data_IF_139751205265
#
_entry.id   IF_139751205265
#
_cell.length_a   1.000
_cell.length_b   1.000
_cell.length_c   1.000
_cell.angle_alpha   90.00
_cell.angle_beta   90.00
_cell.angle_gamma   90.00
#
_symmetry.space_group_name_H-M   'P 1'
#
loop_
_entity.id
_entity.type
_entity.pdbx_description
1 polymer ?
#
# COMPACT_ATOMS: atom_id res chain seq x y z
N UNK A 1 -8.58 -31.52 -14.40
CA UNK A 1 -7.06 -31.09 -14.30
C UNK A 1 -7.06 -29.76 -15.14
N UNK A 2 -7.35 -28.65 -14.24
CA UNK A 2 -6.96 -27.34 -15.12
C UNK A 2 -5.47 -26.41 -14.49
N UNK A 3 -4.84 -26.32 -15.40
CA UNK A 3 -3.15 -26.58 -16.13
C UNK A 3 -3.63 -24.59 -15.50
N UNK A 4 -2.59 -24.34 -14.07
CA UNK A 4 -2.12 -23.06 -12.88
C UNK A 4 -1.33 -22.22 -14.30
N UNK A 5 -1.78 -21.66 -15.27
CA UNK A 5 -0.87 -20.41 -16.27
C UNK A 5 -0.45 -20.06 -14.99
N UNK A 6 0.79 -19.68 -14.79
CA UNK A 6 1.45 -18.83 -14.19
C UNK A 6 1.34 -17.78 -14.79
N UNK A 7 1.10 -16.51 -14.73
CA UNK A 7 1.19 -14.86 -15.42
C UNK A 7 2.55 -14.52 -15.39
N UNK A 8 2.87 -14.84 -16.74
CA UNK A 8 4.32 -14.36 -16.93
C UNK A 8 4.09 -12.95 -17.11
N UNK A 9 5.00 -12.35 -16.08
CA UNK A 9 5.34 -10.66 -16.10
C UNK A 9 6.14 -10.43 -17.15
N UNK A 10 6.20 -9.32 -18.00
CA UNK A 10 7.16 -8.83 -18.71
C UNK A 10 8.36 -8.60 -18.16
N UNK A 11 9.04 -9.37 -18.52
CA UNK A 11 10.52 -9.42 -17.29
C UNK A 11 11.24 -8.22 -18.44
N UNK A 12 11.70 -7.11 -17.50
CA UNK A 12 12.68 -5.80 -17.97
C UNK A 12 12.29 -4.53 -18.08
N UNK A 13 10.76 -3.93 -17.85
CA UNK A 13 10.85 -3.27 -17.44
C UNK A 13 9.91 -2.91 -16.19
N UNK A 14 10.95 -1.77 -15.23
CA UNK A 14 10.47 -1.37 -14.34
C UNK A 14 9.68 -0.28 -14.53
N UNK A 15 8.41 -0.79 -13.72
CA UNK A 15 6.55 0.16 -14.01
C UNK A 15 6.89 0.78 -13.42
N UNK A 16 6.74 2.25 -13.93
CA UNK A 16 7.10 3.99 -13.51
C UNK A 16 5.99 3.89 -12.48
N UNK A 17 6.78 4.37 -11.13
CA UNK A 17 6.17 4.78 -9.97
C UNK A 17 4.46 5.28 -9.88
N UNK A 18 4.15 6.50 -11.34
CA UNK A 18 3.28 7.04 -11.09
C UNK A 18 2.17 5.95 -11.87
N UNK A 19 2.35 4.91 -12.44
CA UNK A 19 1.34 3.73 -12.89
C UNK A 19 0.98 3.17 -11.64
N UNK A 20 2.31 2.76 -10.80
CA UNK A 20 2.25 1.63 -9.61
C UNK A 20 1.22 2.15 -8.65
N UNK A 21 1.17 4.26 -8.98
CA UNK A 21 0.24 4.44 -8.17
C UNK A 21 -1.25 4.75 -8.60
N UNK A 22 -1.25 4.08 -9.72
CA UNK A 22 -2.63 4.91 -9.97
C UNK A 22 -3.36 3.52 -10.47
N UNK A 23 -2.69 2.50 -10.59
CA UNK A 23 -3.05 1.04 -11.04
C UNK A 23 -4.12 0.58 -9.47
N UNK A 24 -4.06 0.88 -7.92
CA UNK A 24 -4.99 0.65 -7.22
C UNK A 24 -6.43 1.13 -7.46
N UNK A 25 -6.02 2.72 -8.16
CA UNK A 25 -7.46 3.31 -8.53
C UNK A 25 -8.13 2.78 -9.30
N UNK A 26 -7.55 1.69 -10.75
CA UNK A 26 -8.33 1.37 -11.87
C UNK A 26 -8.80 -0.26 -11.04
N UNK A 27 -8.44 -0.75 -10.13
CA UNK A 27 -8.51 -1.99 -9.30
C UNK A 27 -9.87 -1.52 -8.56
N UNK A 28 -10.08 -0.31 -7.83
CA UNK A 28 -11.32 -0.22 -6.97
C UNK A 28 -12.46 0.21 -7.86
N UNK A 29 -11.95 0.83 -8.63
CA UNK A 29 -13.33 1.10 -10.25
C UNK A 29 -13.62 -0.13 -10.57
N UNK A 30 -12.92 -1.24 -10.77
CA UNK A 30 -13.31 -2.54 -11.88
C UNK A 30 -13.84 -3.10 -10.79
N UNK A 31 -13.85 -2.96 -9.30
CA UNK A 31 -14.67 -4.14 -8.36
C UNK A 31 -16.07 -2.99 -8.23
N UNK A 32 -16.01 -1.94 -8.46
CA UNK A 32 -17.28 -1.43 -8.37
C UNK A 32 -18.04 -1.41 -9.46
N UNK A 33 -17.74 -1.62 -10.56
CA UNK A 33 -18.69 -1.96 -12.02
C UNK A 33 -19.03 -3.68 -12.01
N UNK A 34 -17.97 -4.51 -11.80
CA UNK A 34 -18.39 -5.54 -11.28
C UNK A 34 -19.69 -6.27 -10.19
N UNK A 35 -19.50 -5.09 -9.41
CA UNK A 35 -20.64 -4.82 -8.38
C UNK A 35 -22.04 -4.72 -9.05
N UNK A 36 -21.84 -3.70 -9.81
CA UNK A 36 -22.73 -2.91 -10.78
C UNK A 36 -23.88 -3.89 -12.10
N UNK A 37 -23.04 -4.97 -12.06
CA UNK A 37 -23.10 -6.50 -13.46
C UNK A 37 -22.36 -6.05 -14.20
N UNK A 38 -21.34 -5.17 -14.58
CA UNK A 38 -20.77 -4.85 -15.89
C UNK A 38 -19.63 -6.48 -15.51
N UNK A 39 -19.54 -6.96 -17.37
CA UNK A 39 -19.09 -7.74 -17.71
C UNK A 39 -17.42 -7.35 -18.42
N UNK A 40 -17.80 -6.20 -19.45
CA UNK A 40 -16.77 -5.27 -20.00
C UNK A 40 -16.57 -4.13 -19.52
N UNK A 41 -14.98 -3.81 -19.71
CA UNK A 41 -14.75 -2.72 -19.25
C UNK A 41 -14.27 -1.70 -20.22
N UNK A 42 -14.11 -0.41 -20.61
CA UNK A 42 -13.43 0.09 -21.86
C UNK A 42 -12.10 1.41 -20.71
N UNK A 43 -11.05 1.34 -21.05
CA UNK A 43 -10.40 2.62 -20.65
C UNK A 43 -11.42 3.70 -20.76
N UNK A 44 -12.18 3.85 -21.49
CA UNK A 44 -13.11 5.37 -21.60
C UNK A 44 -13.77 5.40 -20.37
N UNK A 45 -14.44 4.31 -20.26
CA UNK A 45 -15.16 3.85 -19.11
C UNK A 45 -15.02 3.96 -17.99
N UNK A 46 -14.08 3.40 -17.82
CA UNK A 46 -12.20 4.02 -16.63
C UNK A 46 -12.62 5.52 -15.99
N UNK A 47 -12.36 5.99 -17.56
CA UNK A 47 -11.43 7.50 -17.28
C UNK A 47 -12.66 8.59 -16.80
N UNK A 48 -13.69 8.00 -17.03
CA UNK A 48 -15.21 8.76 -16.72
C UNK A 48 -15.35 8.84 -14.84
N UNK A 49 -14.89 7.93 -14.75
CA UNK A 49 -14.96 7.88 -12.46
C UNK A 49 -14.03 8.38 -12.43
N UNK A 50 -12.86 7.97 -12.44
CA UNK A 50 -11.47 8.41 -11.82
C UNK A 50 -10.29 9.47 -12.66
N UNK A 51 -11.19 10.14 -13.68
CA UNK A 51 -10.83 11.87 -14.01
C UNK A 51 -9.18 11.25 -14.84
N UNK A 52 -9.03 10.33 -15.08
CA UNK A 52 -7.52 10.09 -15.98
C UNK A 52 -7.92 9.81 -17.39
N UNK A 53 -7.15 10.19 -18.23
CA UNK A 53 -7.08 10.07 -19.94
C UNK A 53 -7.50 8.67 -20.02
N UNK A 54 -7.93 8.16 -21.09
CA UNK A 54 -8.52 6.81 -21.24
C UNK A 54 -6.98 6.07 -21.84
N UNK A 55 -6.54 7.15 -22.78
CA UNK A 55 -4.57 6.89 -23.93
C UNK A 55 -3.94 6.44 -22.28
N UNK A 56 -3.46 7.43 -21.29
CA UNK A 56 -3.05 6.91 -19.98
C UNK A 56 -3.26 6.02 -19.36
N UNK A 57 -4.76 5.35 -19.39
CA UNK A 57 -5.54 4.06 -18.62
C UNK A 57 -4.88 3.09 -19.11
N UNK A 58 -5.16 3.23 -20.97
CA UNK A 58 -4.46 2.03 -21.89
C UNK A 58 -3.07 1.82 -21.50
N UNK A 59 -2.27 2.63 -21.93
CA UNK A 59 -0.80 2.99 -21.48
C UNK A 59 -0.32 2.53 -19.74
N UNK A 60 -0.92 2.48 -19.06
CA UNK A 60 -1.04 1.70 -17.70
C UNK A 60 -0.79 0.44 -17.40
N UNK A 61 -2.71 0.18 -18.37
CA UNK A 61 -2.41 -0.82 -18.00
C UNK A 61 -1.89 -2.31 -19.02
N UNK A 62 -0.96 -1.73 -20.01
CA UNK A 62 0.06 -2.04 -21.00
C UNK A 62 1.16 -2.67 -20.39
N UNK A 63 1.44 -2.22 -19.12
CA UNK A 63 2.57 -2.82 -17.94
C UNK A 63 2.08 -3.89 -17.54
N UNK A 64 1.06 -4.16 -17.40
CA UNK A 64 0.11 -5.09 -16.81
C UNK A 64 0.21 -6.42 -18.08
N UNK A 65 -0.01 -8.02 -17.72
CA UNK A 65 -0.11 -8.67 -18.58
C UNK A 65 -1.74 -9.26 -19.17
N UNK A 66 -2.39 -8.00 -19.42
CA UNK A 66 -3.20 -7.85 -19.55
C UNK A 66 -3.67 -7.66 -21.39
N UNK A 67 -4.52 -8.33 -21.99
CA UNK A 67 -4.96 -8.29 -23.47
C UNK A 67 -6.42 -7.40 -23.85
N UNK A 68 -6.80 -6.64 -23.57
CA UNK A 68 -7.96 -5.99 -23.73
C UNK A 68 -8.52 -6.58 -25.21
N UNK A 69 -9.54 -6.50 -25.72
CA UNK A 69 -10.20 -6.73 -27.18
C UNK A 69 -10.68 -5.62 -27.94
N UNK A 70 -10.15 -5.04 -29.10
CA UNK A 70 -10.13 -4.25 -29.70
C UNK A 70 -11.90 -3.88 -29.55
N UNK A 71 -12.43 -2.17 -29.54
CA UNK A 71 -13.68 -2.32 -29.41
C UNK A 71 -14.65 -3.12 -28.22
N UNK A 72 -13.93 -3.93 -27.34
CA UNK A 72 -15.15 -4.33 -26.32
C UNK A 72 -14.15 -4.02 -24.71
N UNK A 73 -13.07 -3.68 -24.98
CA UNK A 73 -12.47 -3.47 -23.82
C UNK A 73 -11.90 -4.88 -22.90
N UNK A 74 -11.76 -4.78 -21.54
CA UNK A 74 -11.21 -5.73 -20.75
C UNK A 74 -12.22 -6.27 -20.46
N UNK A 75 -12.20 -7.71 -19.87
CA UNK A 75 -12.99 -8.55 -19.24
C UNK A 75 -13.19 -8.31 -17.65
N UNK A 76 -14.29 -8.21 -16.96
CA UNK A 76 -14.06 -7.44 -15.99
C UNK A 76 -13.45 -8.40 -14.81
N UNK A 77 -13.83 -9.91 -14.50
CA UNK A 77 -13.24 -10.17 -13.49
C UNK A 77 -11.49 -10.63 -13.96
N UNK A 78 -11.29 -10.99 -15.39
CA UNK A 78 -9.53 -11.16 -15.72
C UNK A 78 -8.81 -9.83 -15.10
N UNK A 79 -9.17 -8.61 -15.12
CA UNK A 79 -8.40 -7.57 -14.84
C UNK A 79 -8.51 -7.13 -13.65
N UNK A 80 -9.73 -7.77 -13.00
CA UNK A 80 -9.68 -7.85 -11.39
C UNK A 80 -8.03 -8.63 -11.03
N UNK A 81 -8.28 -9.70 -11.33
CA UNK A 81 -7.38 -10.97 -11.06
C UNK A 81 -5.71 -10.64 -11.34
N UNK A 82 -5.95 -10.08 -12.76
CA UNK A 82 -4.36 -9.61 -13.28
C UNK A 82 -3.99 -7.96 -12.08
N UNK A 83 -4.80 -7.63 -11.87
CA UNK A 83 -4.57 -5.63 -11.33
C UNK A 83 -4.09 -6.57 -9.63
N UNK A 84 -4.64 -7.43 -9.33
CA UNK A 84 -4.94 -8.00 -7.52
C UNK A 84 -3.09 -8.70 -7.55
N UNK A 85 -3.22 -9.68 -8.40
CA UNK A 85 -2.04 -10.61 -8.61
C UNK A 85 -0.17 -9.55 -9.23
N UNK A 86 -0.53 -8.87 -9.71
CA UNK A 86 0.52 -7.55 -10.08
C UNK A 86 0.71 -6.34 -9.19
N UNK A 87 -0.20 -6.04 -8.08
CA UNK A 87 -0.13 -5.48 -7.39
C UNK A 87 0.10 -5.53 -5.90
N UNK A 88 0.17 -7.30 -5.54
CA UNK A 88 0.53 -7.87 -4.77
C UNK A 88 -0.63 -8.22 -3.47
N UNK A 89 -1.71 -8.02 -4.11
CA UNK A 89 -2.90 -7.90 -3.11
C UNK A 89 -3.68 -9.33 -3.08
N UNK A 90 -3.13 -10.39 -3.82
CA UNK A 90 -3.08 -11.76 -3.36
C UNK A 90 -2.55 -12.01 -1.91
N UNK A 91 -1.25 -11.60 -1.78
CA UNK A 91 -0.57 -11.90 -0.76
C UNK A 91 -0.82 -11.71 0.38
N UNK A 92 -0.95 -12.43 1.88
CA UNK A 92 -0.72 -11.58 2.84
C UNK A 92 0.27 -11.19 3.60
N UNK A 93 0.90 -9.90 3.74
CA UNK A 93 2.30 -9.44 3.97
C UNK A 93 1.97 -9.25 5.38
N UNK A 94 3.12 -10.09 6.25
CA UNK A 94 3.06 -9.30 7.62
C UNK A 94 3.68 -8.46 8.17
N UNK A 95 2.90 -7.51 8.68
CA UNK A 95 3.80 -6.24 9.55
C UNK A 95 3.95 -5.98 11.03
N UNK A 96 4.75 -5.03 10.87
CA UNK A 96 4.67 -4.81 12.74
C UNK A 96 4.85 -3.14 12.88
N UNK A 97 4.17 -2.46 13.54
CA UNK A 97 3.93 -1.34 13.77
C UNK A 97 4.53 -0.59 15.10
N UNK A 98 5.13 0.56 14.78
CA UNK A 98 5.81 0.86 15.96
C UNK A 98 5.39 2.59 16.08
N UNK A 99 5.11 2.65 17.36
CA UNK A 99 4.42 3.99 17.86
C UNK A 99 2.74 3.74 17.58
N UNK A 100 2.19 3.11 18.85
CA UNK A 100 1.08 3.45 19.08
C UNK A 100 -0.06 4.68 19.83
N UNK A 101 0.40 5.77 19.11
CA UNK A 101 -0.29 6.95 19.06
C UNK A 101 -1.64 7.15 18.34
N UNK A 102 -2.11 8.41 17.84
CA UNK A 102 -3.69 8.31 17.39
C UNK A 102 -3.56 7.55 15.84
N UNK A 103 -2.17 7.76 15.18
CA UNK A 103 -2.27 7.20 13.80
C UNK A 103 -1.99 6.14 13.97
N UNK A 104 -0.79 5.40 14.89
CA UNK A 104 -1.17 4.40 14.63
C UNK A 104 -1.98 3.00 15.35
N UNK A 105 -2.48 3.78 16.47
CA UNK A 105 -3.64 3.21 16.81
C UNK A 105 -5.43 3.30 15.53
N UNK A 106 -5.22 4.08 14.79
CA UNK A 106 -6.19 3.82 13.91
C UNK A 106 -5.66 3.20 12.74
N UNK A 107 -4.64 2.71 12.49
CA UNK A 107 -4.14 1.77 11.77
C UNK A 107 -4.32 0.21 11.97
N UNK A 108 -3.94 0.69 13.26
CA UNK A 108 -4.29 -0.96 13.90
C UNK A 108 -5.63 -1.00 14.02
N UNK A 109 -6.76 -0.61 13.68
CA UNK A 109 -8.17 -0.78 13.92
C UNK A 109 -8.61 -0.39 12.09
N UNK A 110 -7.62 -0.46 11.08
CA UNK A 110 -8.15 -0.46 10.46
C UNK A 110 -8.14 -1.97 8.96
N UNK A 111 -9.65 -2.36 9.00
CA UNK A 111 -9.67 -3.75 8.73
C UNK A 111 -9.24 -3.69 6.84
N UNK A 112 -9.53 -2.65 6.47
CA UNK A 112 -9.43 -2.50 5.00
C UNK A 112 -7.49 -2.94 4.83
N UNK A 113 -6.64 -2.49 5.68
CA UNK A 113 -5.40 -3.39 5.40
C UNK A 113 -5.07 -4.25 4.72
N UNK A 114 -5.74 -5.36 5.65
CA UNK A 114 -5.82 -6.99 5.28
C UNK A 114 -7.17 -7.19 4.17
N UNK A 115 -7.82 -6.40 3.62
CA UNK A 115 -8.01 -6.19 2.00
C UNK A 115 -7.34 -6.28 1.07
N UNK A 116 -6.33 -5.28 1.93
CA UNK A 116 -5.04 -5.03 0.70
C UNK A 116 -3.58 -5.79 0.86
N UNK A 117 -3.91 -6.94 1.47
CA UNK A 117 -3.17 -7.94 1.48
C UNK A 117 -1.71 -7.51 2.83
N UNK A 118 -2.18 -6.46 3.37
CA UNK A 118 -1.25 -5.94 4.62
C UNK A 118 -1.98 -6.35 6.13
N UNK A 119 -1.45 -7.50 7.28
CA UNK A 119 -2.16 -7.96 8.30
C UNK A 119 -0.93 -7.05 9.26
N UNK A 120 -1.13 -6.33 10.29
CA UNK A 120 -0.33 -5.91 11.49
C UNK A 120 -0.36 -6.68 12.50
N UNK A 121 0.60 -7.77 12.69
CA UNK A 121 0.38 -8.81 13.64
C UNK A 121 0.96 -8.31 14.76
N UNK A 122 2.13 -7.44 15.58
CA UNK A 122 1.87 -7.06 16.41
C UNK A 122 1.99 -5.54 16.43
N UNK A 123 2.58 -4.89 17.37
CA UNK A 123 3.00 -3.34 17.88
C UNK A 123 3.90 -3.23 18.75
N UNK A 124 4.94 -2.18 18.60
CA UNK A 124 5.85 -1.78 19.49
C UNK A 124 5.48 -0.02 20.16
N UNK A 125 5.45 0.18 21.11
CA UNK A 125 5.41 1.11 21.97
C UNK A 125 6.75 0.99 22.89
N UNK A 126 6.85 2.59 24.09
CA UNK A 126 7.38 2.43 24.92
C UNK A 126 6.75 3.35 26.33
N UNK A 127 5.23 3.25 25.88
CA UNK A 127 4.42 3.79 27.04
C UNK A 127 3.76 2.66 27.65
N UNK A 128 3.96 2.43 29.01
CA UNK A 128 3.71 1.73 29.55
C UNK A 128 2.20 1.06 29.71
N UNK A 129 1.17 2.08 29.84
CA UNK A 129 -0.06 1.84 29.61
C UNK A 129 -0.31 1.26 28.58
N UNK A 130 0.29 0.88 27.26
CA UNK A 130 0.18 0.32 26.20
C UNK A 130 1.12 -1.24 26.07
N UNK A 131 1.67 -0.62 26.70
CA UNK A 131 2.62 -1.91 26.33
C UNK A 131 2.42 -3.16 27.33
N UNK A 132 2.28 -4.65 26.96
CA UNK A 132 1.54 -5.75 27.80
C UNK A 132 -0.13 -5.65 27.15
N UNK A 133 -0.65 -4.56 26.45
CA UNK A 133 -2.01 -4.82 26.19
C UNK A 133 -2.45 -5.26 24.43
N UNK A 134 -3.59 -5.19 24.57
CA UNK A 134 -3.64 -5.65 23.05
C UNK A 134 -4.91 -4.35 22.50
N UNK A 135 -4.65 -4.13 21.06
CA UNK A 135 -5.75 -3.18 20.22
C UNK A 135 -6.02 -3.52 19.51
N UNK A 136 -7.31 -4.05 19.00
CA UNK A 136 -8.35 -5.10 18.08
C UNK A 136 -7.78 -6.36 18.07
N UNK A 137 -7.32 -6.60 18.82
CA UNK A 137 -6.78 -8.37 18.77
C UNK A 137 -5.26 -8.25 18.78
N UNK A 138 -4.41 -7.02 18.36
CA UNK A 138 -3.22 -6.88 18.12
C UNK A 138 -2.54 -6.63 19.48
N UNK A 139 -1.49 -8.08 19.79
CA UNK A 139 -0.46 -7.54 20.78
C UNK A 139 0.32 -6.43 21.01
N UNK A 140 0.45 -5.32 21.68
CA UNK A 140 1.57 -3.99 21.64
C UNK A 140 2.94 -4.81 23.05
N UNK A 141 3.82 -4.80 22.56
CA UNK A 141 4.72 -5.04 23.11
C UNK A 141 5.89 -3.85 23.59
N UNK A 142 6.73 -4.04 24.47
CA UNK A 142 7.51 -2.80 24.38
C UNK A 142 8.91 -2.96 23.52
N UNK A 143 9.59 -1.88 22.42
CA UNK A 143 10.37 -1.87 21.66
C UNK A 143 11.33 -2.29 22.08
N UNK A 144 11.99 -3.10 23.32
CA UNK A 144 12.91 -3.75 23.47
C UNK A 144 12.57 -5.03 23.19
N UNK A 145 11.50 -5.50 22.78
CA UNK A 145 11.45 -7.14 22.81
C UNK A 145 11.04 -7.04 20.95
N UNK A 146 12.13 -6.16 20.50
CA UNK A 146 11.28 -6.33 19.08
C UNK A 146 12.29 -7.43 18.63
N UNK A 147 13.51 -7.17 18.67
CA UNK A 147 14.68 -7.92 18.64
C UNK A 147 14.27 -9.79 18.44
N UNK A 148 13.92 -10.22 19.68
CA UNK A 148 13.27 -11.32 20.49
C UNK A 148 11.84 -11.53 19.13
N UNK A 149 10.91 -10.66 19.09
CA UNK A 149 9.94 -10.73 18.48
C UNK A 149 9.98 -11.16 16.62
N UNK A 150 11.09 -10.22 16.55
CA UNK A 150 11.30 -10.68 15.18
C UNK A 150 12.06 -12.18 14.64
N UNK A 151 12.42 -13.02 15.97
CA UNK A 151 12.56 -14.41 16.20
C UNK A 151 10.96 -14.89 15.73
N UNK A 152 10.33 -14.68 16.46
CA UNK A 152 8.99 -15.28 16.80
C UNK A 152 7.82 -15.13 15.31
N UNK A 153 8.29 -14.33 14.86
CA UNK A 153 7.05 -14.05 13.56
C UNK A 153 7.86 -13.73 12.36
N UNK A 154 7.51 -14.54 11.25
CA UNK A 154 7.91 -14.19 9.95
C UNK A 154 7.14 -12.81 9.28
N UNK A 155 8.12 -12.01 9.55
CA UNK A 155 8.04 -9.91 9.28
C UNK A 155 8.66 -9.69 8.38
N UNK A 156 8.65 -8.98 7.47
CA UNK A 156 9.32 -8.17 6.63
C UNK A 156 9.19 -6.90 5.98
N UNK A 157 8.36 -6.49 6.70
CA UNK A 157 7.10 -4.90 6.63
C UNK A 157 7.21 -4.40 7.73
N UNK A 158 7.80 -3.37 8.27
CA UNK A 158 7.90 -2.17 9.44
C UNK A 158 6.67 -1.15 9.02
N UNK A 159 5.70 -0.79 9.73
CA UNK A 159 4.90 0.74 9.94
C UNK A 159 5.50 1.62 11.04
N UNK A 160 5.77 2.58 10.02
CA UNK A 160 6.30 3.75 11.13
C UNK A 160 5.90 4.93 11.51
N UNK A 161 4.98 4.71 12.18
CA UNK A 161 4.14 6.50 13.59
C UNK A 161 4.96 6.57 14.60
N UNK A 162 6.07 6.67 14.91
CA UNK A 162 6.49 7.63 16.11
C UNK A 162 7.10 9.04 15.62
N UNK A 163 7.02 9.57 16.79
CA UNK A 163 7.67 10.85 16.52
C UNK A 163 8.68 11.06 15.85
N UNK A 164 9.38 12.61 15.03
CA UNK A 164 10.23 12.75 14.35
C UNK A 164 11.43 12.27 14.60
N UNK A 165 11.98 12.76 16.10
CA UNK A 165 13.08 12.85 16.15
C UNK A 165 13.05 11.27 16.78
N UNK A 166 13.17 10.35 16.78
CA UNK A 166 13.21 9.11 16.66
C UNK A 166 12.65 8.47 15.54
N UNK A 167 12.45 8.37 14.91
CA UNK A 167 12.19 8.11 13.41
C UNK A 167 13.50 7.61 12.39
N UNK A 168 14.51 7.98 13.12
CA UNK A 168 15.52 7.15 12.19
C UNK A 168 16.41 5.86 13.12
N UNK A 169 16.45 6.22 14.13
CA UNK A 169 16.58 5.45 15.41
C UNK A 169 15.99 4.19 15.11
N UNK A 170 14.54 4.15 14.95
CA UNK A 170 13.91 2.92 15.05
C UNK A 170 13.87 2.21 14.10
N UNK A 171 13.90 3.03 12.51
CA UNK A 171 14.07 2.14 11.24
C UNK A 171 15.47 1.78 11.33
N UNK A 172 16.34 2.41 11.57
CA UNK A 172 17.78 2.09 11.65
C UNK A 172 18.16 0.63 12.37
N UNK A 173 17.34 0.38 13.40
CA UNK A 173 16.79 -1.00 14.69
C UNK A 173 16.17 -1.66 13.67
N UNK A 174 15.05 -1.60 13.43
CA UNK A 174 13.83 -2.07 12.54
C UNK A 174 14.74 -3.03 11.10
N UNK A 175 16.02 -2.38 10.18
CA UNK A 175 16.44 -2.95 9.42
C UNK A 175 17.73 -4.01 9.84
N UNK A 176 18.37 -3.63 10.57
CA UNK A 176 18.93 -4.22 11.69
C UNK A 176 18.46 -5.42 12.16
N UNK A 177 17.09 -5.83 13.08
CA UNK A 177 16.03 -6.81 12.52
C UNK A 177 15.91 -8.08 12.03
N UNK A 178 16.33 -7.06 10.89
CA UNK A 178 15.55 -7.81 9.55
C UNK A 178 14.57 -7.36 8.74
N UNK A 179 13.88 -6.03 9.20
CA UNK A 179 12.84 -5.55 8.65
C UNK A 179 13.78 -5.48 6.86
N UNK A 180 12.96 -5.37 5.85
CA UNK A 180 13.37 -5.10 4.57
C UNK A 180 12.21 -4.25 3.78
N UNK A 181 11.39 -3.86 4.28
CA UNK A 181 10.73 -2.92 3.46
C UNK A 181 9.73 -1.56 4.72
N UNK A 182 9.91 -0.54 4.84
CA UNK A 182 9.28 0.27 5.78
C UNK A 182 8.52 1.31 5.42
N UNK A 183 7.29 1.35 5.24
CA UNK A 183 5.87 2.39 5.23
C UNK A 183 6.09 3.62 6.07
N UNK A 184 6.40 4.44 6.29
CA UNK A 184 7.07 5.31 6.83
C UNK A 184 5.78 6.83 6.95
N UNK A 185 5.15 6.80 7.64
CA UNK A 185 3.98 7.37 8.04
C UNK A 185 4.44 9.50 8.88
N UNK A 186 6.09 9.06 9.24
CA UNK A 186 6.68 10.42 9.75
C UNK A 186 7.00 11.68 8.80
N UNK A 187 6.44 12.92 8.55
CA UNK A 187 7.08 13.74 7.84
C UNK A 187 8.49 14.07 7.64
N UNK A 188 9.70 13.14 7.99
CA UNK A 188 10.39 13.04 7.84
C UNK A 188 11.21 12.40 6.68
N UNK A 189 12.07 12.46 5.54
CA UNK A 189 12.83 11.48 4.91
C UNK A 189 13.78 10.58 5.84
N UNK A 190 13.15 9.61 6.18
CA UNK A 190 14.50 7.78 6.65
C UNK A 190 15.27 8.08 5.81
N UNK A 191 16.79 7.80 6.01
CA UNK A 191 17.47 7.16 4.77
C UNK A 191 17.56 5.76 5.33
N UNK A 192 18.18 4.99 4.17
CA UNK A 192 18.19 3.54 4.66
C UNK A 192 19.37 3.02 3.27
N UNK A 193 19.51 2.01 3.75
CA UNK A 193 20.57 1.11 2.26
C UNK A 193 19.57 1.03 1.31
N UNK A 194 20.48 0.78 -0.01
CA UNK A 194 19.62 0.77 -1.34
C UNK A 194 18.64 -0.71 -1.65
N UNK A 195 19.09 -2.01 -0.88
CA UNK A 195 18.15 -3.23 -0.84
C UNK A 195 16.98 -3.02 0.27
N UNK A 196 16.92 -1.34 1.06
CA UNK A 196 15.73 -1.74 1.81
C UNK A 196 14.38 -0.92 1.15
N UNK A 197 13.31 -1.44 0.65
CA UNK A 197 11.82 -0.94 0.50
C UNK A 197 11.56 0.55 1.06
N UNK A 198 11.76 1.80 1.13
CA UNK A 198 11.00 2.56 1.75
C UNK A 198 9.72 3.45 1.18
N UNK A 199 8.28 3.45 1.24
CA UNK A 199 7.61 4.17 1.25
C UNK A 199 6.86 4.98 1.59
N UNK A 200 7.17 6.59 1.72
CA UNK A 200 6.56 7.76 2.32
C UNK A 200 5.15 7.99 2.38
N UNK A 201 4.18 8.44 3.25
CA UNK A 201 2.94 8.92 3.16
C UNK A 201 2.99 9.93 4.13
N UNK A 202 2.92 11.08 2.99
CA UNK A 202 2.69 12.57 4.44
C UNK A 202 1.36 13.32 3.99
N UNK A 203 0.33 12.92 5.22
CA UNK A 203 -1.17 13.51 5.23
C UNK A 203 -0.75 14.87 4.71
N UNK A 204 0.41 15.69 5.29
CA UNK A 204 0.81 17.43 5.37
C UNK A 204 1.20 17.08 3.85
N UNK A 205 1.69 16.77 2.81
CA UNK A 205 1.56 17.06 1.42
C UNK A 205 0.39 17.01 0.89
N UNK A 206 -0.34 16.14 0.93
CA UNK A 206 -1.93 16.25 0.25
C UNK A 206 -2.27 17.85 1.10
N UNK A 207 -1.95 18.26 2.43
CA UNK A 207 -2.69 19.25 2.67
C UNK A 207 -2.04 20.70 1.73
N UNK A 208 -0.78 20.61 1.50
CA UNK A 208 -0.05 21.75 0.44
C UNK A 208 -1.05 21.82 -0.56
N UNK A 209 -0.93 20.90 -1.37
CA UNK A 209 -1.43 20.50 -2.72
C UNK A 209 -2.91 21.21 -2.82
N UNK A 210 -3.35 20.76 -1.85
CA UNK A 210 -4.75 21.51 -1.36
C UNK A 210 -5.10 22.72 -1.33
N UNK A 211 -4.11 23.73 -0.12
CA UNK A 211 -3.59 24.74 0.14
C UNK A 211 -3.70 25.72 -1.10
N UNK A 212 -2.61 25.11 -1.96
CA UNK A 212 -1.80 26.15 -2.99
C UNK A 212 -3.18 26.07 -3.91
N UNK A 213 -3.96 25.14 -4.31
CA UNK A 213 -5.09 25.41 -5.21
C UNK A 213 -6.45 25.85 -4.53
N UNK A 214 -6.74 25.85 -3.37
CA UNK A 214 -7.53 26.84 -2.88
C UNK A 214 -7.19 28.44 -2.97
N UNK A 215 -6.09 28.52 -2.97
CA UNK A 215 -5.11 30.10 -3.15
C UNK A 215 -5.50 30.59 -4.89
N UNK A 216 -5.54 29.75 -5.27
CA UNK A 216 -5.40 29.77 -6.74
C UNK A 216 -7.15 29.91 -7.13
N UNK A 217 -8.12 29.57 -6.75
CA UNK A 217 -9.33 29.16 -6.34
C UNK A 217 -9.91 31.22 -6.64
N UNK A 218 -9.19 31.02 -5.31
CA UNK A 218 -9.62 32.36 -4.84
C UNK A 218 -9.30 34.44 -5.35
N UNK A 219 -8.51 33.82 -6.01
CA UNK A 219 -7.61 34.93 -7.29
C UNK A 219 -8.11 35.05 -8.59
N UNK A 220 -9.81 34.60 -8.28
CA UNK A 220 -10.49 34.45 -10.07
C UNK A 220 -11.95 35.19 -9.69
#
# INVERSE_FOLDING_TARGET
MTTNQAIQYKDSMKVPEPTLRRLPWYLSNVKLLKQRGERFVSSTQISKEINIDASQIAKDLSYVNISGRTRVGYEVDTLIAVLEDFLGFTDMHKAFLFGVGSLGGALLRDSGLKHFGLEIVAAFDVNPELVGTTLNGIPIFHSDDFERKMREYDVNIGVLTVPIEIAQQITDTMITGGIKAVWNFTPFRIRVPENIVVQNTSLYAHLAVMFNRLNFNEIK
#
